data_IF_482437753888
#
_entry.id   IF_482437753888
#
_cell.length_a   1.000
_cell.length_b   1.000
_cell.length_c   1.000
_cell.angle_alpha   90.00
_cell.angle_beta   90.00
_cell.angle_gamma   90.00
#
_symmetry.space_group_name_H-M   'P 1'
#
loop_
_entity.id
_entity.type
_entity.pdbx_description
1 polymer ?
#
# COMPACT_ATOMS: atom_id res chain seq x y z
N UNK A 1 -30.16 13.40 -11.63
CA UNK A 1 -30.22 12.56 -12.55
C UNK A 1 -28.70 11.87 -12.43
N UNK A 2 -29.21 10.66 -12.09
CA UNK A 2 -27.67 9.95 -12.26
C UNK A 2 -27.27 9.49 -13.66
N UNK A 3 -26.47 9.86 -14.48
CA UNK A 3 -26.01 10.07 -15.94
C UNK A 3 -25.23 8.35 -15.74
N UNK A 4 -25.87 7.34 -16.07
CA UNK A 4 -25.69 5.99 -16.23
C UNK A 4 -24.65 6.16 -17.42
N UNK A 5 -22.84 6.13 -17.07
CA UNK A 5 -22.32 6.22 -18.21
C UNK A 5 -22.42 5.44 -18.98
N UNK A 6 -22.82 4.83 -20.42
CA UNK A 6 -22.90 4.05 -21.13
C UNK A 6 -21.48 3.66 -21.64
N UNK A 7 -21.42 2.69 -21.06
CA UNK A 7 -19.80 1.72 -21.81
C UNK A 7 -19.77 0.04 -22.60
N UNK A 8 -18.73 0.08 -23.13
CA UNK A 8 -19.52 -1.39 -23.88
C UNK A 8 -18.14 -2.47 -23.66
N UNK A 9 -17.68 -2.35 -22.91
CA UNK A 9 -16.81 -2.82 -21.87
C UNK A 9 -16.28 -2.65 -20.53
N UNK A 10 -15.43 -3.61 -19.60
CA UNK A 10 -15.36 -3.62 -18.38
C UNK A 10 -14.00 -4.00 -18.24
N UNK A 11 -12.87 -3.66 -18.03
CA UNK A 11 -11.87 -3.94 -17.84
C UNK A 11 -10.97 -4.15 -16.73
N UNK A 12 -10.92 -5.26 -15.91
CA UNK A 12 -10.68 -5.12 -14.68
C UNK A 12 -8.85 -5.92 -14.64
N UNK A 13 -8.08 -5.38 -13.85
CA UNK A 13 -6.69 -5.20 -13.92
C UNK A 13 -6.10 -4.80 -12.74
N UNK A 14 -4.71 -5.09 -12.74
CA UNK A 14 -4.09 -4.73 -11.40
C UNK A 14 -3.57 -3.29 -11.99
N UNK A 15 -3.56 -2.15 -10.63
CA UNK A 15 -3.24 -0.65 -10.82
C UNK A 15 -1.23 -0.96 -10.43
N UNK A 16 -0.57 -0.23 -11.43
CA UNK A 16 0.68 -0.15 -11.36
C UNK A 16 1.08 0.51 -9.93
N UNK A 17 2.23 0.29 -9.17
CA UNK A 17 2.85 1.31 -7.80
C UNK A 17 2.36 2.99 -8.14
N UNK A 18 2.53 3.32 -9.36
CA UNK A 18 2.64 4.55 -10.19
C UNK A 18 1.33 5.77 -10.37
N UNK A 19 0.48 4.40 -10.52
CA UNK A 19 -0.97 4.78 -11.03
C UNK A 19 -1.89 4.79 -9.61
N UNK A 20 -1.66 3.98 -8.43
CA UNK A 20 -1.55 3.83 -6.55
C UNK A 20 -1.12 5.22 -6.52
N UNK A 21 0.37 5.66 -6.53
CA UNK A 21 0.45 6.78 -5.99
C UNK A 21 0.18 8.16 -6.48
N UNK A 22 -0.84 8.13 -8.24
CA UNK A 22 -1.70 9.30 -8.49
C UNK A 22 -3.00 9.08 -7.74
N UNK A 23 -3.33 7.98 -7.20
CA UNK A 23 -4.41 8.17 -6.07
C UNK A 23 -4.22 8.56 -4.98
N UNK A 24 -3.08 8.45 -4.27
CA UNK A 24 -2.84 8.66 -3.05
C UNK A 24 -2.31 9.78 -2.72
N UNK A 25 -3.24 10.37 -1.59
CA UNK A 25 -3.31 12.09 -1.03
C UNK A 25 -2.07 11.90 0.46
N UNK A 26 -1.15 11.13 0.08
CA UNK A 26 -0.27 10.95 1.21
C UNK A 26 0.12 9.27 1.78
N UNK A 27 1.30 9.65 2.38
CA UNK A 27 2.04 8.16 2.76
C UNK A 27 1.19 8.09 4.28
N UNK A 28 1.27 6.99 4.21
CA UNK A 28 0.63 6.43 6.03
C UNK A 28 2.05 5.82 6.64
N UNK A 29 3.03 6.90 7.63
CA UNK A 29 4.20 6.08 8.32
C UNK A 29 4.02 5.59 9.56
N UNK A 30 2.66 5.46 10.18
CA UNK A 30 2.67 4.91 11.71
C UNK A 30 1.66 3.69 11.87
N UNK A 31 1.49 2.86 11.99
CA UNK A 31 0.33 1.91 12.48
C UNK A 31 -0.59 2.22 13.42
N UNK A 32 -0.35 3.67 14.26
CA UNK A 32 -1.52 4.22 15.12
C UNK A 32 -2.58 4.54 14.37
N UNK A 33 -4.23 4.38 14.82
CA UNK A 33 -4.75 4.32 14.22
C UNK A 33 -5.84 6.02 14.92
N UNK A 34 -5.89 5.83 16.38
CA UNK A 34 -6.80 7.06 16.78
C UNK A 34 -5.54 7.09 18.79
N UNK A 35 -5.70 8.15 19.17
CA UNK A 35 -5.44 8.37 20.19
C UNK A 35 -6.32 7.66 21.39
N UNK A 36 -5.93 7.15 22.07
CA UNK A 36 -7.00 6.18 23.25
C UNK A 36 -7.55 7.25 24.28
N UNK A 37 -6.68 8.39 24.55
CA UNK A 37 -6.67 9.60 25.23
C UNK A 37 -7.81 10.51 24.90
N UNK A 38 -7.30 11.31 23.78
CA UNK A 38 -8.19 11.97 22.78
C UNK A 38 -9.27 11.75 22.04
N UNK A 39 -9.12 10.09 21.79
CA UNK A 39 -10.07 9.73 20.17
C UNK A 39 -10.34 10.36 19.15
N UNK A 40 -8.91 11.09 19.22
CA UNK A 40 -8.39 11.92 18.17
C UNK A 40 -7.74 10.33 17.06
N UNK A 41 -7.86 11.01 15.27
CA UNK A 41 -6.92 10.30 14.47
C UNK A 41 -5.40 10.59 14.95
N UNK A 42 -4.48 9.97 15.07
CA UNK A 42 -3.15 10.24 15.10
C UNK A 42 -2.35 10.56 13.73
N UNK A 43 -1.54 11.51 13.74
CA UNK A 43 -0.71 12.08 12.63
C UNK A 43 -0.42 11.02 11.95
N UNK A 44 0.01 11.23 10.92
CA UNK A 44 0.41 9.97 9.99
C UNK A 44 0.52 8.48 10.01
N UNK A 45 -0.84 8.43 10.77
CA UNK A 45 -1.55 7.14 10.96
C UNK A 45 -2.53 6.38 10.00
N UNK A 46 -3.21 5.71 10.02
CA UNK A 46 -3.90 4.72 9.28
C UNK A 46 -5.57 5.59 9.05
N UNK A 47 -5.22 6.21 10.18
CA UNK A 47 -6.90 7.25 10.42
C UNK A 47 -6.23 9.08 9.92
N UNK A 48 -5.21 9.44 9.72
CA UNK A 48 -4.57 10.38 9.69
C UNK A 48 -5.50 12.02 8.70
N UNK A 49 -6.27 12.99 9.52
CA UNK A 49 -7.03 13.53 9.07
C UNK A 49 -6.43 14.31 7.51
N UNK A 50 -5.22 14.44 7.56
CA UNK A 50 -3.89 15.54 6.51
C UNK A 50 -4.14 14.21 5.18
N UNK A 51 -4.27 13.07 5.92
CA UNK A 51 -4.39 12.18 4.15
C UNK A 51 -5.77 11.79 3.85
N UNK A 52 -6.60 11.19 4.70
CA UNK A 52 -7.88 11.19 4.69
C UNK A 52 -9.37 12.19 4.51
N UNK A 53 -8.77 13.39 5.38
CA UNK A 53 -9.37 14.31 5.51
C UNK A 53 -9.95 14.35 6.64
N UNK A 54 -11.09 15.38 7.33
CA UNK A 54 -11.12 15.71 8.59
C UNK A 54 -12.38 14.61 8.73
N UNK A 55 -12.42 13.99 10.63
CA UNK A 55 -13.60 13.50 11.03
C UNK A 55 -15.09 14.24 11.34
N UNK A 56 -14.97 15.51 11.15
CA UNK A 56 -16.12 16.06 10.88
C UNK A 56 -16.12 16.96 10.18
N UNK A 57 -17.86 17.71 9.89
CA UNK A 57 -17.47 18.16 8.85
C UNK A 57 -17.27 20.13 8.56
N UNK A 58 -16.21 20.07 7.80
CA UNK A 58 -15.91 21.59 7.71
C UNK A 58 -14.90 21.91 9.11
N UNK A 59 -14.26 21.18 10.06
CA UNK A 59 -13.57 21.21 11.16
C UNK A 59 -12.04 21.04 10.82
N UNK A 60 -11.29 21.44 11.06
CA UNK A 60 -9.68 21.01 10.93
C UNK A 60 -9.26 20.27 12.40
N UNK A 61 -8.40 19.80 12.05
CA UNK A 61 -7.82 18.51 13.22
C UNK A 61 -7.65 19.46 14.65
N UNK A 62 -7.41 20.54 14.62
CA UNK A 62 -6.42 21.26 15.72
C UNK A 62 -7.87 22.24 16.01
N UNK A 63 -8.98 22.72 15.25
CA UNK A 63 -9.86 23.32 15.83
C UNK A 63 -10.09 25.11 15.38
N UNK A 64 -8.63 25.37 14.52
CA UNK A 64 -8.90 26.68 14.47
C UNK A 64 -9.67 27.24 12.89
N UNK A 65 -9.86 26.25 11.73
CA UNK A 65 -11.11 26.44 10.95
C UNK A 65 -12.57 25.23 11.64
N UNK A 66 -13.56 25.98 11.72
CA UNK A 66 -14.97 25.12 12.02
C UNK A 66 -16.21 25.86 11.57
N UNK A 67 -15.98 26.24 10.17
CA UNK A 67 -16.93 26.52 9.67
C UNK A 67 -17.01 26.82 8.25
N UNK A 68 -18.18 26.58 7.43
CA UNK A 68 -18.31 26.16 6.11
C UNK A 68 -17.56 26.87 5.13
N UNK A 69 -17.30 28.61 5.65
CA UNK A 69 -16.81 29.74 5.04
C UNK A 69 -15.60 29.37 4.53
N UNK A 70 -14.37 27.91 5.05
CA UNK A 70 -13.78 27.99 5.22
C UNK A 70 -13.20 26.91 4.30
N UNK A 71 -14.36 26.20 3.49
CA UNK A 71 -14.31 25.24 2.76
C UNK A 71 -12.91 25.36 1.21
N UNK A 72 -12.37 24.11 1.79
CA UNK A 72 -11.49 23.83 0.61
C UNK A 72 -10.17 24.45 0.96
N UNK A 73 -10.09 25.31 2.36
CA UNK A 73 -8.66 25.31 3.31
C UNK A 73 -8.05 24.79 3.66
N UNK A 74 -6.77 24.94 3.40
CA UNK A 74 -5.26 23.65 4.01
C UNK A 74 -5.49 25.03 5.56
N UNK A 75 -5.05 24.40 6.42
CA UNK A 75 -4.70 24.71 7.71
C UNK A 75 -3.47 24.15 7.83
N UNK A 76 -2.75 25.93 8.19
CA UNK A 76 -1.46 25.80 8.19
C UNK A 76 -0.81 25.61 9.62
N UNK A 77 -1.49 25.24 10.79
CA UNK A 77 -1.22 24.62 11.38
C UNK A 77 -0.93 22.75 11.41
N UNK A 78 -2.29 22.47 10.83
CA UNK A 78 -2.32 21.27 11.15
C UNK A 78 -2.13 20.30 9.98
N UNK A 79 -2.27 21.17 8.63
CA UNK A 79 -2.24 20.35 7.40
C UNK A 79 -3.87 19.55 6.68
N UNK A 80 -4.49 20.27 7.69
CA UNK A 80 -6.21 19.16 7.23
C UNK A 80 -6.91 20.47 5.84
N UNK A 81 -7.21 19.84 5.19
CA UNK A 81 -8.18 20.23 4.31
C UNK A 81 -9.41 20.66 5.19
N UNK A 82 -10.30 21.80 5.00
CA UNK A 82 -11.74 21.93 5.79
C UNK A 82 -12.41 21.42 4.01
N UNK A 83 -13.49 20.14 4.16
CA UNK A 83 -13.88 19.27 3.93
C UNK A 83 -15.03 18.76 4.49
N UNK A 84 -16.07 17.92 3.42
CA UNK A 84 -17.00 17.32 4.48
C UNK A 84 -16.27 15.99 4.77
N UNK A 85 -16.67 15.28 5.86
CA UNK A 85 -16.00 14.09 6.42
C UNK A 85 -16.45 12.51 5.56
N UNK A 86 -17.57 13.15 4.62
CA UNK A 86 -17.68 11.83 3.69
C UNK A 86 -16.15 11.57 2.64
N UNK A 87 -15.15 12.51 2.70
CA UNK A 87 -14.23 12.40 1.37
C UNK A 87 -13.33 11.51 2.60
N UNK A 88 -13.61 11.00 3.62
CA UNK A 88 -12.74 9.87 4.35
C UNK A 88 -13.27 8.60 3.29
N UNK A 89 -14.25 8.18 2.93
CA UNK A 89 -14.72 7.39 2.20
C UNK A 89 -13.72 6.65 0.83
N UNK A 90 -13.48 8.29 0.20
CA UNK A 90 -13.10 8.49 -1.44
C UNK A 90 -11.80 8.63 -1.73
N UNK A 91 -10.77 9.09 -0.50
CA UNK A 91 -9.46 9.04 -0.64
C UNK A 91 -8.73 7.99 0.41
N UNK A 92 -8.10 7.88 -0.74
CA UNK A 92 -7.18 7.10 -0.68
C UNK A 92 -5.41 7.32 -0.25
N UNK A 93 -4.91 6.62 0.57
CA UNK A 93 -3.39 7.03 1.33
C UNK A 93 -2.44 5.54 0.58
N UNK A 94 -1.41 5.76 0.49
CA UNK A 94 -0.76 4.44 0.39
C UNK A 94 0.76 4.11 1.41
N UNK A 95 1.11 2.97 1.52
CA UNK A 95 2.33 2.80 2.28
C UNK A 95 3.20 2.03 1.51
N UNK A 96 4.74 2.65 1.87
CA UNK A 96 6.13 2.14 1.00
C UNK A 96 6.26 1.32 1.76
N UNK A 97 6.44 -0.08 0.79
CA UNK A 97 7.05 -0.89 0.80
C UNK A 97 8.57 -1.25 1.33
N UNK A 98 9.25 -1.54 2.31
CA UNK A 98 10.82 -1.56 2.32
C UNK A 98 11.59 -2.33 1.05
N UNK A 99 10.65 -3.45 1.03
CA UNK A 99 10.99 -4.48 -0.47
C UNK A 99 9.75 -4.55 -1.57
N UNK A 100 10.36 -4.82 -2.29
CA UNK A 100 9.48 -5.45 -3.46
C UNK A 100 8.53 -6.89 -3.12
N UNK A 101 7.44 -6.88 -3.43
CA UNK A 101 6.91 -7.88 -2.64
C UNK A 101 5.98 -8.66 -4.06
N UNK A 102 5.68 -9.59 -3.90
CA UNK A 102 4.90 -10.37 -5.13
C UNK A 102 3.81 -10.71 -4.72
N UNK A 103 2.79 -10.05 -6.18
CA UNK A 103 1.18 -10.13 -5.67
C UNK A 103 0.78 -11.72 -5.56
N UNK A 104 -0.26 -11.58 -4.96
CA UNK A 104 -0.54 -13.26 -4.41
C UNK A 104 -1.11 -13.58 -5.92
N UNK A 105 -1.96 -12.94 -6.54
CA UNK A 105 -2.59 -13.55 -8.11
C UNK A 105 -1.60 -14.34 -8.76
N UNK A 106 -0.17 -13.80 -8.76
CA UNK A 106 0.65 -14.65 -9.53
C UNK A 106 1.05 -16.19 -8.96
N UNK A 107 0.91 -15.83 -7.23
CA UNK A 107 1.60 -16.88 -6.60
C UNK A 107 0.70 -17.77 -6.23
N UNK A 108 -0.64 -17.46 -6.11
CA UNK A 108 -1.67 -18.72 -5.15
C UNK A 108 -2.34 -18.89 -5.78
N UNK A 109 -2.18 -18.59 -7.58
CA UNK A 109 -2.80 -19.21 -8.77
C UNK A 109 -2.94 -21.05 -8.82
N UNK A 110 -3.70 -21.59 -9.40
CA UNK A 110 -3.73 -22.69 -9.41
C UNK A 110 -3.80 -23.50 -11.27
N UNK A 111 -3.01 -23.66 -12.09
CA UNK A 111 -1.42 -23.88 -11.42
C UNK A 111 -0.88 -22.28 -11.08
N UNK A 112 0.31 -22.54 -10.37
CA UNK A 112 1.24 -21.38 -10.02
C UNK A 112 1.65 -20.39 -11.19
N UNK A 113 1.82 -19.40 -11.46
CA UNK A 113 2.16 -18.54 -13.06
C UNK A 113 3.76 -18.01 -13.04
N UNK A 114 4.09 -18.04 -11.61
CA UNK A 114 5.17 -17.81 -11.34
C UNK A 114 5.90 -19.08 -10.90
N UNK A 115 5.33 -19.72 -10.93
CA UNK A 115 6.38 -20.78 -10.75
C UNK A 115 6.55 -22.08 -11.49
N UNK A 116 5.95 -21.59 -12.58
CA UNK A 116 5.80 -22.76 -13.98
C UNK A 116 6.72 -21.38 -14.64
N UNK A 117 7.05 -20.75 -14.77
CA UNK A 117 7.94 -19.49 -15.58
C UNK A 117 9.40 -20.12 -14.79
N UNK A 118 9.53 -19.75 -13.73
CA UNK A 118 10.69 -20.07 -13.00
C UNK A 118 11.18 -21.75 -12.89
N UNK A 119 10.23 -22.41 -13.31
CA UNK A 119 10.07 -24.39 -12.88
C UNK A 119 10.45 -24.34 -11.70
N UNK A 120 9.77 -23.75 -10.50
CA UNK A 120 9.80 -23.80 -9.06
C UNK A 120 8.49 -24.69 -8.42
N UNK A 121 8.78 -25.75 -7.61
CA UNK A 121 7.63 -26.22 -6.80
C UNK A 121 6.86 -24.66 -6.14
N UNK A 122 5.45 -25.16 -5.81
CA UNK A 122 4.84 -24.07 -5.08
C UNK A 122 4.86 -24.21 -3.83
N UNK A 123 6.32 -24.70 -3.01
CA UNK A 123 6.18 -24.90 -1.44
C UNK A 123 7.67 -24.24 -1.69
N UNK A 124 8.67 -24.77 -3.39
CA UNK A 124 10.13 -23.48 -2.84
C UNK A 124 10.13 -22.45 -3.38
N UNK A 125 8.80 -21.93 -3.96
CA UNK A 125 8.56 -20.68 -4.39
C UNK A 125 7.64 -19.55 -2.87
N UNK A 126 7.03 -20.28 -1.85
CA UNK A 126 7.01 -20.05 -0.70
C UNK A 126 7.82 -19.45 0.21
N UNK A 127 8.71 -20.36 0.17
CA UNK A 127 9.85 -20.46 1.12
C UNK A 127 11.12 -19.02 0.57
N UNK A 128 10.93 -18.83 -0.64
CA UNK A 128 11.62 -17.55 -1.46
C UNK A 128 10.71 -16.36 -1.11
N UNK A 129 9.28 -16.59 -1.08
CA UNK A 129 8.54 -15.06 -1.37
C UNK A 129 8.35 -15.05 -0.05
N UNK A 130 8.10 -15.82 1.07
CA UNK A 130 8.53 -15.49 2.40
C UNK A 130 9.17 -15.13 3.21
N UNK A 131 10.82 -14.88 2.96
CA UNK A 131 11.99 -14.73 3.17
C UNK A 131 12.79 -15.88 3.88
N UNK A 132 12.30 -17.20 3.76
CA UNK A 132 12.61 -18.41 4.77
C UNK A 132 13.42 -19.02 3.70
N UNK A 133 14.14 -19.00 2.68
CA UNK A 133 15.36 -19.10 1.62
C UNK A 133 15.28 -18.49 0.72
N UNK A 134 16.93 -18.39 0.69
CA UNK A 134 17.52 -17.31 -0.81
C UNK A 134 17.44 -18.41 -2.34
N UNK A 135 17.06 -17.72 -3.10
CA UNK A 135 17.37 -18.14 -4.75
C UNK A 135 18.55 -17.63 -5.23
N UNK A 136 19.75 -18.22 -5.59
CA UNK A 136 20.69 -18.05 -7.00
C UNK A 136 20.01 -17.57 -7.98
N UNK A 137 20.08 -16.04 -7.82
CA UNK A 137 19.64 -15.09 -9.16
C UNK A 137 20.65 -15.20 -10.76
N UNK A 138 22.41 -15.68 -9.64
CA UNK A 138 23.32 -15.16 -10.59
C UNK A 138 24.31 -16.42 -9.99
N UNK A 139 24.85 -17.75 -10.35
CA UNK A 139 25.91 -18.14 -10.18
C UNK A 139 26.98 -18.31 -10.21
N UNK A 140 27.20 -17.36 -10.96
CA UNK A 140 28.37 -16.67 -11.25
C UNK A 140 29.36 -17.76 -12.34
N UNK A 141 30.66 -18.17 -11.50
CA UNK A 141 31.67 -19.50 -11.73
C UNK A 141 31.59 -20.51 -11.09
N UNK A 142 30.50 -20.43 -10.47
CA UNK A 142 29.54 -21.96 -9.00
C UNK A 142 29.24 -22.77 -10.25
N UNK A 143 29.49 -23.83 -9.95
CA UNK A 143 28.53 -25.12 -9.95
C UNK A 143 27.32 -24.86 -9.53
N UNK A 144 26.48 -23.86 -9.16
CA UNK A 144 25.40 -23.98 -9.11
C UNK A 144 23.91 -23.58 -9.93
N UNK A 145 22.94 -23.77 -10.29
CA UNK A 145 22.17 -23.43 -11.10
C UNK A 145 20.99 -22.39 -10.45
N UNK A 146 20.37 -21.90 -11.08
CA UNK A 146 18.91 -20.73 -10.97
C UNK A 146 18.50 -21.06 -9.81
N UNK A 147 18.00 -22.68 -10.22
CA UNK A 147 16.81 -22.86 -9.26
C UNK A 147 17.20 -23.54 -7.53
N UNK A 148 18.69 -23.40 -7.45
CA UNK A 148 19.22 -23.56 -5.96
C UNK A 148 18.63 -22.53 -5.23
N UNK A 149 17.82 -23.43 -3.82
CA UNK A 149 17.62 -22.93 -2.69
C UNK A 149 18.68 -22.93 -1.89
N UNK A 150 19.19 -21.87 -1.47
CA UNK A 150 20.06 -22.06 0.39
C UNK A 150 19.58 -21.63 1.63
N UNK A 151 19.20 -22.35 2.38
CA UNK A 151 18.72 -21.44 3.47
C UNK A 151 19.67 -20.45 4.01
N UNK A 152 19.13 -19.33 4.78
CA UNK A 152 19.69 -18.00 4.80
C UNK A 152 21.08 -18.66 6.02
N UNK A 153 21.18 -19.49 6.77
CA UNK A 153 22.38 -19.44 7.40
C UNK A 153 23.92 -19.82 7.28
N UNK A 154 23.55 -20.34 5.32
CA UNK A 154 24.74 -21.08 4.42
C UNK A 154 25.37 -19.83 3.71
N UNK A 155 24.96 -18.89 4.02
CA UNK A 155 25.65 -17.40 2.82
C UNK A 155 26.38 -16.84 3.78
N UNK A 156 27.50 -16.98 4.36
CA UNK A 156 28.06 -16.80 4.80
C UNK A 156 29.15 -15.76 3.72
N UNK A 157 29.26 -14.98 3.57
CA UNK A 157 29.88 -13.89 2.62
C UNK A 157 31.83 -14.99 2.51
N UNK A 158 31.93 -15.14 1.22
CA UNK A 158 33.33 -15.00 0.66
C UNK A 158 33.33 -12.63 0.24
#
# INVERSE_FOLDING_TARGET
MLEFNSFEAIKIGLASPETILSWSHGEVLKPETINYRTLKPEKDGLFCEKIFGPTKDWECHCGKYKKIRFKGKVCERCGVEVTKAKVRRERMGHIALATPVSHIWYFKGVPSSMGLIIDLSPRQLEKVLYFASYIVTDPGTSNLSLIHISEPTRLRCI
#
